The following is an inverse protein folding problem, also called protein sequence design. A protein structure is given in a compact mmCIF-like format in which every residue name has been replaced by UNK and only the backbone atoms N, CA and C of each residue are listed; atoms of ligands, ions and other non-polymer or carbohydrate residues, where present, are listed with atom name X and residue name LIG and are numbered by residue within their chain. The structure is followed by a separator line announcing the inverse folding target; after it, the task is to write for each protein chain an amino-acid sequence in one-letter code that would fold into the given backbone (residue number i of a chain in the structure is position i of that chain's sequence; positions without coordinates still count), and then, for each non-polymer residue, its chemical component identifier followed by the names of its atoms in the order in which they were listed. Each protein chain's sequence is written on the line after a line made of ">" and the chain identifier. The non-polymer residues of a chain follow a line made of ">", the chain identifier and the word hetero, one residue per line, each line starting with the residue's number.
data_IF_057758371975
#
_entry.id   IF_057758371975
#
_cell.length_a   1.000
_cell.length_b   1.000
_cell.length_c   1.000
_cell.angle_alpha   90.00
_cell.angle_beta   90.00
_cell.angle_gamma   90.00
#
_symmetry.space_group_name_H-M   'P 1'
#
loop_
_entity.id
_entity.type
_entity.pdbx_description
1 polymer ?
#
# COMPACT_ATOMS: atom_id res chain seq x y z
N UNK A 1 22.56 16.55 20.56
CA UNK A 1 22.85 18.34 21.19
C UNK A 1 21.50 19.35 21.18
N UNK A 2 20.86 19.52 21.83
CA UNK A 2 19.88 20.42 22.04
C UNK A 2 20.32 22.02 20.83
N UNK A 3 19.46 22.61 19.94
CA UNK A 3 19.21 24.04 18.96
C UNK A 3 19.80 24.77 20.42
N UNK A 4 20.76 25.84 20.49
CA UNK A 4 20.77 26.99 21.14
C UNK A 4 19.46 27.70 21.16
N UNK A 5 18.45 28.06 20.32
CA UNK A 5 17.18 28.84 20.25
C UNK A 5 16.58 28.18 21.65
N UNK A 6 16.37 26.54 21.50
CA UNK A 6 15.45 25.47 22.46
C UNK A 6 16.25 25.97 23.73
N UNK A 7 17.44 26.18 23.94
CA UNK A 7 18.02 26.30 25.09
C UNK A 7 17.91 27.71 25.99
N UNK A 8 17.63 28.98 25.20
CA UNK A 8 17.42 29.95 25.48
C UNK A 8 15.79 30.13 26.07
N UNK A 9 15.24 29.70 25.08
CA UNK A 9 13.49 29.71 25.61
C UNK A 9 13.46 28.92 26.77
N UNK A 10 14.08 27.50 26.67
CA UNK A 10 14.28 26.96 28.56
C UNK A 10 14.55 27.60 29.45
N UNK A 11 15.87 28.35 29.35
CA UNK A 11 16.26 29.52 30.35
C UNK A 11 15.07 30.39 30.51
N UNK A 12 14.49 30.73 29.66
CA UNK A 12 13.40 31.95 29.90
C UNK A 12 12.01 31.53 30.43
N UNK A 13 12.03 30.38 30.67
CA UNK A 13 10.87 30.06 31.69
C UNK A 13 11.37 29.26 32.87
N UNK A 14 12.80 29.17 33.05
CA UNK A 14 13.37 28.51 34.24
C UNK A 14 12.78 26.87 34.04
N UNK A 15 12.73 26.69 33.42
CA UNK A 15 12.49 25.10 33.04
C UNK A 15 13.35 24.00 32.28
N UNK A 16 14.30 22.73 33.04
CA UNK A 16 14.82 22.01 32.46
C UNK A 16 14.44 21.82 31.24
N UNK A 17 15.59 21.45 30.16
CA UNK A 17 15.45 21.46 28.72
C UNK A 17 15.48 20.06 29.16
N UNK A 18 14.17 19.46 28.43
CA UNK A 18 14.29 17.85 27.94
C UNK A 18 14.97 17.45 26.52
N UNK A 19 15.85 16.36 26.83
CA UNK A 19 16.72 16.35 25.39
C UNK A 19 16.82 14.54 25.83
N UNK A 20 16.22 13.80 24.63
CA UNK A 20 16.50 12.43 24.65
C UNK A 20 17.35 11.98 24.90
N UNK A 21 18.15 10.40 25.76
CA UNK A 21 19.30 10.08 25.49
C UNK A 21 19.96 9.50 24.20
N UNK A 22 18.65 9.15 23.32
CA UNK A 22 19.22 8.60 21.86
C UNK A 22 18.36 9.56 21.13
N UNK A 23 18.80 9.41 19.67
CA UNK A 23 18.20 10.37 18.70
C UNK A 23 16.47 9.37 18.49
N UNK A 24 15.57 10.10 18.10
CA UNK A 24 14.21 9.28 17.82
C UNK A 24 13.85 8.26 16.41
N UNK A 25 13.76 7.38 16.26
CA UNK A 25 14.15 6.40 14.84
C UNK A 25 13.13 7.65 14.06
N UNK A 26 13.34 7.57 12.80
CA UNK A 26 12.07 7.79 11.79
C UNK A 26 10.46 7.10 11.76
N UNK A 27 10.91 6.25 12.23
CA UNK A 27 9.29 5.62 12.74
C UNK A 27 8.66 5.91 13.72
N UNK A 28 9.32 6.26 14.53
CA UNK A 28 8.93 6.63 15.82
C UNK A 28 8.44 8.30 15.58
N UNK A 29 9.28 9.16 15.31
CA UNK A 29 8.65 10.44 14.44
C UNK A 29 7.46 10.37 13.68
N UNK A 30 7.63 9.74 12.87
CA UNK A 30 6.47 9.51 12.15
C UNK A 30 5.27 9.09 12.78
N UNK A 31 5.14 8.65 13.91
CA UNK A 31 3.98 7.49 14.65
C UNK A 31 3.57 8.34 16.39
N UNK A 32 4.42 9.81 16.18
CA UNK A 32 4.34 10.52 17.28
C UNK A 32 3.48 11.93 16.52
N UNK A 33 3.86 11.92 15.54
CA UNK A 33 3.07 13.04 14.75
C UNK A 33 1.74 13.17 13.28
N UNK A 34 1.68 11.28 13.60
CA UNK A 34 0.30 11.07 13.10
C UNK A 34 -0.71 11.77 12.55
N UNK A 35 -1.04 12.71 14.11
CA UNK A 35 -2.27 13.31 14.28
C UNK A 35 -2.15 14.96 13.63
N UNK A 36 -0.92 15.39 13.32
CA UNK A 36 -0.77 16.64 13.11
C UNK A 36 0.16 16.76 11.61
N UNK A 37 -0.25 17.44 10.33
CA UNK A 37 0.08 17.88 9.41
C UNK A 37 1.17 18.57 9.16
N UNK A 38 1.86 17.87 8.87
CA UNK A 38 3.49 19.02 8.60
C UNK A 38 3.82 18.96 7.37
N UNK A 39 4.76 20.15 6.97
CA UNK A 39 5.44 20.27 5.64
C UNK A 39 6.44 20.17 5.32
N UNK A 40 7.08 20.01 6.59
CA UNK A 40 8.42 19.89 6.23
C UNK A 40 9.41 19.01 7.27
N UNK A 41 10.56 18.27 6.80
CA UNK A 41 10.92 17.26 7.83
C UNK A 41 11.21 18.17 9.48
N UNK A 42 11.73 19.06 9.18
CA UNK A 42 12.21 20.01 10.62
C UNK A 42 10.79 20.55 11.19
N UNK A 43 10.13 20.78 10.65
CA UNK A 43 8.36 20.36 11.59
C UNK A 43 8.20 19.19 11.89
N UNK A 44 8.40 18.22 11.40
CA UNK A 44 7.79 16.67 11.75
C UNK A 44 8.68 16.52 13.08
N UNK A 45 10.51 16.85 12.94
CA UNK A 45 11.23 16.30 14.10
C UNK A 45 10.95 17.22 15.24
N UNK A 46 10.81 18.57 14.92
CA UNK A 46 10.60 19.92 16.34
C UNK A 46 9.01 19.49 16.60
N UNK A 47 7.91 18.75 15.87
CA UNK A 47 6.32 18.34 16.63
C UNK A 47 6.83 17.02 17.20
N UNK A 48 7.55 16.00 16.69
CA UNK A 48 7.86 14.75 17.22
C UNK A 48 8.94 14.85 18.53
N UNK A 49 9.86 16.35 18.67
CA UNK A 49 10.28 15.79 20.14
C UNK A 49 9.58 17.32 21.10
N UNK A 50 8.45 17.50 20.66
CA UNK A 50 7.42 18.40 21.52
C UNK A 50 6.19 17.65 21.94
N UNK A 51 6.04 16.31 21.68
CA UNK A 51 5.45 14.82 21.76
C UNK A 51 5.97 14.29 22.87
N UNK A 52 7.76 13.77 22.59
CA UNK A 52 8.15 13.02 23.49
C UNK A 52 8.22 14.01 24.59
N UNK A 53 8.65 15.39 24.79
CA UNK A 53 8.75 15.82 25.98
C UNK A 53 7.36 16.19 26.76
N UNK A 54 6.33 15.53 26.40
CA UNK A 54 5.18 15.69 27.07
C UNK A 54 4.77 14.87 27.51
N UNK A 55 5.12 13.31 26.67
CA UNK A 55 5.02 12.30 27.22
C UNK A 55 5.61 11.83 28.31
N UNK A 56 6.97 12.38 28.28
CA UNK A 56 8.16 11.76 29.51
C UNK A 56 7.45 12.59 30.70
N UNK A 57 6.67 14.12 30.25
CA UNK A 57 6.35 14.39 32.05
C UNK A 57 4.75 14.36 32.14
N UNK A 58 4.15 13.80 30.99
CA UNK A 58 2.66 13.54 31.09
C UNK A 58 2.36 13.03 32.29
N UNK A 59 3.07 11.48 32.83
CA UNK A 59 2.66 10.63 34.41
C UNK A 59 3.05 12.23 35.50
N UNK A 60 3.88 12.73 35.65
CA UNK A 60 3.98 13.66 36.40
C UNK A 60 3.12 14.78 36.68
N UNK A 61 2.54 15.34 35.52
CA UNK A 61 1.66 16.61 35.26
C UNK A 61 0.37 15.93 35.86
N UNK A 62 0.38 14.61 35.35
CA UNK A 62 -1.62 13.72 35.55
C UNK A 62 -1.28 13.75 37.01
N UNK A 63 -0.76 12.94 37.56
CA UNK A 63 -0.58 13.20 39.48
C UNK A 63 -0.95 14.58 40.03
N UNK A 64 -0.29 15.50 39.44
CA UNK A 64 0.06 16.42 40.28
C UNK A 64 -1.67 17.58 40.10
N UNK A 65 -2.05 17.15 38.48
CA UNK A 65 -3.39 17.51 38.40
C UNK A 65 -4.70 16.87 39.41
N UNK A 66 -4.50 15.64 39.39
CA UNK A 66 -5.25 14.32 40.05
C UNK A 66 -5.32 15.12 41.95
N UNK A 67 -4.08 15.50 41.71
CA UNK A 67 -4.00 16.42 43.71
C UNK A 67 -4.42 17.42 43.60
N UNK A 68 -4.86 18.22 42.89
CA UNK A 68 -6.09 19.33 42.84
C UNK A 68 -5.16 20.71 42.82
N UNK A 69 -3.49 20.28 42.59
CA UNK A 69 -2.72 21.45 42.82
C UNK A 69 -2.89 22.77 41.64
N UNK A 70 -2.77 23.58 41.60
CA UNK A 70 -2.97 25.28 40.87
C UNK A 70 -1.68 24.99 39.51
N UNK A 71 -2.02 25.55 38.49
CA UNK A 71 -0.89 25.78 37.36
C UNK A 71 0.58 26.43 37.94
N UNK A 72 0.63 27.18 38.82
CA UNK A 72 1.71 27.62 39.34
C UNK A 72 2.51 27.11 39.92
N UNK A 73 1.95 26.42 40.89
CA UNK A 73 2.21 24.86 41.37
C UNK A 73 2.99 23.69 41.00
N UNK A 74 2.25 23.35 39.68
CA UNK A 74 2.77 22.57 38.46
C UNK A 74 3.97 22.66 38.05
N UNK A 75 3.96 24.41 37.94
CA UNK A 75 5.62 24.99 37.20
C UNK A 75 6.37 24.82 37.77
N UNK A 76 6.33 24.92 39.53
CA UNK A 76 7.35 25.07 40.37
C UNK A 76 7.92 23.91 40.26
N UNK A 77 7.01 22.93 40.33
CA UNK A 77 8.02 21.21 40.11
C UNK A 77 8.24 20.70 39.21
N UNK A 78 7.57 21.30 38.29
CA UNK A 78 8.65 21.06 36.95
C UNK A 78 9.98 21.75 36.69
N UNK A 79 10.51 22.74 37.71
CA UNK A 79 11.69 23.38 37.25
C UNK A 79 12.17 21.92 38.66
N UNK A 80 12.03 21.06 39.51
CA UNK A 80 12.60 20.18 40.17
C UNK A 80 12.42 20.61 41.64
N UNK A 81 11.95 21.93 41.66
CA UNK A 81 11.37 22.32 43.11
C UNK A 81 10.53 21.04 43.89
N UNK A 82 11.22 21.04 45.53
CA UNK A 82 10.20 19.81 45.85
C UNK A 82 8.85 20.98 46.59
N UNK A 83 7.88 19.43 46.66
CA UNK A 83 6.27 19.99 46.74
C UNK A 83 5.81 20.31 47.96
N UNK A 84 7.04 20.91 49.29
CA UNK A 84 7.01 21.30 50.08
C UNK A 84 7.91 22.87 49.99
N UNK A 85 8.71 22.73 49.25
CA UNK A 85 9.57 23.93 48.88
C UNK A 85 8.33 25.45 48.13
N UNK A 86 7.91 24.28 46.92
CA UNK A 86 6.73 24.88 46.19
C UNK A 86 5.70 25.68 46.77
N UNK A 87 5.16 25.35 47.89
CA UNK A 87 4.47 25.52 48.83
C UNK A 87 4.74 26.82 49.63
N UNK A 88 5.93 27.22 50.02
CA UNK A 88 6.64 27.98 50.83
C UNK A 88 6.98 28.84 50.09
N UNK A 89 7.10 29.05 48.86
CA UNK A 89 7.29 30.53 47.80
C UNK A 89 6.15 30.89 47.04
N UNK A 90 5.07 30.07 47.05
CA UNK A 90 3.89 30.32 47.00
C UNK A 90 3.15 31.19 47.94
N UNK A 91 2.87 30.21 49.31
CA UNK A 91 2.86 31.23 50.51
C UNK A 91 3.46 32.42 50.93
N UNK A 92 5.01 32.57 50.42
CA UNK A 92 5.43 33.60 51.16
C UNK A 92 5.11 34.80 49.69
N UNK A 93 5.40 34.75 48.49
CA UNK A 93 4.64 35.08 47.41
C UNK A 93 3.61 36.17 47.38
N UNK A 94 2.44 35.56 48.19
CA UNK A 94 1.00 36.09 48.43
C UNK A 94 1.23 36.92 49.51
N UNK A 95 2.44 37.07 50.21
CA UNK A 95 2.39 37.52 51.65
C UNK A 95 3.01 39.57 51.32
N UNK A 96 2.86 40.12 49.78
CA UNK A 96 3.63 41.04 49.58
C UNK A 96 3.09 41.65 48.64
N UNK A 97 1.81 42.12 48.49
CA UNK A 97 0.69 42.99 47.95
C UNK A 97 0.17 43.53 48.65
N UNK A 98 0.25 43.93 50.10
CA UNK A 98 -0.64 44.62 50.80
C UNK A 98 -0.18 45.34 52.00
N UNK A 99 0.48 46.54 51.52
CA UNK A 99 0.82 47.96 52.26
C UNK A 99 0.18 48.87 51.59
N UNK A 100 -1.02 48.84 52.12
CA UNK A 100 -1.70 50.72 51.92
C UNK A 100 -0.96 51.13 53.14
N UNK A 101 -0.36 52.43 52.49
CA UNK A 101 0.45 53.36 53.44
C UNK A 101 -0.42 54.18 53.64
N UNK A 102 -0.60 53.97 54.95
CA UNK A 102 -2.14 54.94 55.55
C UNK A 102 -0.46 56.23 56.35
N UNK A 103 -0.78 57.31 55.88
CA UNK A 103 -0.16 58.42 55.85
C UNK A 103 -1.25 59.66 57.07
N UNK A 104 -1.11 59.78 57.84
CA UNK A 104 -2.37 60.97 58.44
C UNK A 104 -1.77 62.20 58.16
N UNK A 105 -2.45 63.17 57.56
CA UNK A 105 -1.99 64.53 57.65
C UNK A 105 -3.30 65.37 57.12
N UNK A 106 -3.97 66.01 58.15
CA UNK A 106 -4.72 67.18 57.90
C UNK A 106 -5.62 68.06 57.02
N UNK A 107 -6.41 68.56 57.81
CA UNK A 107 -7.49 69.59 56.97
C UNK A 107 -7.06 70.70 55.65
N UNK A 108 -7.94 70.73 55.08
CA UNK A 108 -7.94 72.04 54.07
C UNK A 108 -7.36 72.47 53.04
N UNK A 109 -7.93 72.35 52.04
CA UNK A 109 -8.39 73.89 51.15
C UNK A 109 -9.00 73.42 49.98
N UNK A 110 -10.42 73.86 49.44
CA UNK A 110 -11.06 74.26 48.54
C UNK A 110 -11.66 73.15 47.41
N UNK A 111 -12.57 73.37 46.70
CA UNK A 111 -13.01 72.11 45.41
C UNK A 111 -12.32 72.90 44.07
N UNK A 112 -11.25 71.58 43.57
CA UNK A 112 -10.72 72.22 42.12
C UNK A 112 -11.79 70.96 41.13
N UNK A 113 -12.29 71.73 39.81
CA UNK A 113 -13.28 70.98 39.16
C UNK A 113 -12.53 69.25 38.76
N UNK A 114 -13.09 68.01 38.89
CA UNK A 114 -12.42 66.95 38.96
C UNK A 114 -11.84 66.03 37.70
N UNK A 115 -10.40 66.74 37.17
CA UNK A 115 -9.70 66.32 35.45
C UNK A 115 -10.25 64.21 35.70
N UNK A 116 -10.08 63.92 37.22
CA UNK A 116 -10.56 62.34 37.53
C UNK A 116 -11.57 61.51 36.75
N UNK A 117 -12.65 62.86 37.14
CA UNK A 117 -14.24 62.32 36.87
C UNK A 117 -14.39 62.42 34.58
N UNK A 118 -13.77 62.91 34.22
CA UNK A 118 -13.84 62.85 32.86
C UNK A 118 -12.80 61.68 32.12
N UNK A 119 -11.79 61.01 32.85
CA UNK A 119 -10.54 60.28 32.80
C UNK A 119 -11.48 58.76 32.87
N UNK A 120 -12.28 58.46 34.33
CA UNK A 120 -13.59 58.13 34.33
C UNK A 120 -14.53 57.42 33.46
N UNK A 121 -14.69 58.75 32.95
CA UNK A 121 -16.07 58.52 32.00
C UNK A 121 -15.12 58.04 30.74
N UNK A 122 -14.51 58.81 30.05
CA UNK A 122 -13.58 57.96 29.25
C UNK A 122 -13.64 56.43 29.30
N UNK A 123 -13.22 56.11 30.31
CA UNK A 123 -12.54 54.63 30.63
C UNK A 123 -13.51 53.86 30.67
N UNK A 124 -14.85 54.09 31.33
CA UNK A 124 -16.34 53.19 31.24
C UNK A 124 -16.65 53.23 29.65
N UNK A 125 -16.69 54.26 28.95
CA UNK A 125 -17.07 54.55 27.34
C UNK A 125 -16.02 53.10 26.68
N UNK A 126 -14.92 53.20 26.99
CA UNK A 126 -13.84 52.37 26.24
C UNK A 126 -14.28 51.17 26.99
N UNK A 127 -14.31 51.10 28.00
CA UNK A 127 -14.26 49.50 28.73
C UNK A 127 -16.04 48.80 28.09
N UNK A 128 -17.15 49.81 27.84
CA UNK A 128 -18.12 49.30 27.12
C UNK A 128 -18.16 48.93 26.18
N UNK A 129 -17.91 49.79 24.71
CA UNK A 129 -16.88 49.54 23.44
C UNK A 129 -16.41 48.31 23.40
N UNK A 130 -15.38 47.97 24.17
CA UNK A 130 -14.10 46.70 24.38
C UNK A 130 -15.44 45.48 24.50
N UNK A 131 -16.24 45.33 25.48
CA UNK A 131 -17.37 44.62 26.03
C UNK A 131 -18.31 44.15 24.70
N UNK A 132 -18.42 45.22 23.79
CA UNK A 132 -19.42 45.68 22.84
C UNK A 132 -18.90 44.45 21.43
N UNK A 133 -17.66 44.61 21.18
CA UNK A 133 -16.25 43.85 20.34
C UNK A 133 -16.22 42.62 20.59
N UNK A 134 -16.39 42.34 21.87
CA UNK A 134 -15.90 40.86 22.41
C UNK A 134 -17.07 40.00 22.34
N UNK A 135 -18.03 40.91 22.91
CA UNK A 135 -19.18 39.64 22.36
C UNK A 135 -19.82 39.63 20.79
N UNK A 136 -19.12 40.92 19.95
CA UNK A 136 -19.39 40.00 18.71
C UNK A 136 -18.66 39.49 18.09
N UNK A 137 -17.40 39.29 18.52
CA UNK A 137 -16.49 38.41 18.34
C UNK A 137 -16.51 36.80 19.13
N UNK A 138 -17.31 37.09 19.82
CA UNK A 138 -17.81 35.51 20.35
C UNK A 138 -18.79 35.49 19.45
N UNK A 139 -19.46 36.04 19.24
CA UNK A 139 -20.97 35.45 18.32
C UNK A 139 -20.34 35.27 16.85
N UNK A 140 -19.60 35.62 16.51
CA UNK A 140 -18.35 35.59 15.37
C UNK A 140 -17.80 33.87 15.65
N UNK A 141 -17.60 34.26 16.44
CA UNK A 141 -16.89 32.69 16.22
C UNK A 141 -17.41 31.23 17.21
N UNK A 142 -18.43 31.61 17.50
CA UNK A 142 -19.31 30.67 17.26
C UNK A 142 -20.59 30.38 15.84
N UNK A 143 -20.44 31.23 15.33
CA UNK A 143 -21.09 30.83 13.44
C UNK A 143 -19.80 30.30 12.98
N UNK A 144 -18.94 30.31 12.81
CA UNK A 144 -18.05 30.04 12.50
C UNK A 144 -17.61 28.45 13.59
N UNK A 145 -17.42 28.15 14.10
CA UNK A 145 -17.48 27.00 15.34
C UNK A 145 -18.75 26.18 14.42
N UNK A 146 -20.22 26.33 14.37
CA UNK A 146 -21.17 26.26 13.53
C UNK A 146 -20.75 25.26 12.19
N UNK A 147 -20.43 26.85 11.20
CA UNK A 147 -19.77 26.43 9.87
C UNK A 147 -18.95 25.31 9.65
N UNK A 148 -17.90 25.04 10.25
CA UNK A 148 -16.70 24.41 10.50
C UNK A 148 -17.36 22.73 10.69
N UNK A 149 -18.31 22.65 11.75
CA UNK A 149 -19.16 20.93 12.34
C UNK A 149 -19.59 20.96 11.00
N UNK A 150 -20.41 21.85 10.25
CA UNK A 150 -21.28 21.77 8.91
C UNK A 150 -20.52 20.70 7.90
N UNK A 151 -19.20 21.89 7.81
CA UNK A 151 -18.61 21.29 6.92
C UNK A 151 -17.71 19.82 7.11
N UNK A 152 -17.53 19.76 8.42
CA UNK A 152 -16.63 18.56 8.85
C UNK A 152 -17.75 17.49 8.36
N UNK A 153 -18.68 17.19 8.88
CA UNK A 153 -20.02 16.71 8.66
C UNK A 153 -20.17 16.09 6.80
N UNK A 154 -20.26 17.04 6.36
CA UNK A 154 -20.87 17.15 4.72
C UNK A 154 -18.87 16.45 4.40
N UNK A 155 -17.85 16.63 4.65
CA UNK A 155 -16.43 15.88 4.27
C UNK A 155 -16.66 14.66 4.71
N UNK A 156 -17.00 14.33 5.80
CA UNK A 156 -17.49 12.81 6.22
C UNK A 156 -18.34 11.77 5.85
N UNK A 157 -19.26 12.49 5.22
CA UNK A 157 -20.32 11.87 4.64
C UNK A 157 -19.47 11.44 3.06
N UNK A 158 -19.29 12.57 2.47
CA UNK A 158 -18.07 12.28 1.20
C UNK A 158 -16.97 11.10 1.17
N UNK A 159 -16.75 11.41 1.94
CA UNK A 159 -15.60 10.31 2.61
C UNK A 159 -15.97 8.69 2.93
N UNK A 160 -16.91 9.00 3.30
CA UNK A 160 -17.44 7.37 3.19
C UNK A 160 -18.33 7.28 2.26
N UNK A 161 -18.60 7.89 1.21
CA UNK A 161 -19.58 7.05 0.23
C UNK A 161 -18.31 7.32 -0.75
N UNK A 162 -17.53 7.78 -1.15
CA UNK A 162 -16.20 7.49 -2.12
C UNK A 162 -15.64 6.40 -1.39
N UNK A 163 -15.00 6.12 0.35
CA UNK A 163 -14.68 4.61 0.65
C UNK A 163 -15.58 3.53 -0.22
N UNK A 164 -16.92 3.47 0.14
CA UNK A 164 -17.94 2.13 -0.19
C UNK A 164 -17.84 2.42 -1.93
N UNK A 165 -17.70 3.46 -2.39
CA UNK A 165 -17.38 3.30 -4.12
C UNK A 165 -16.28 2.78 -4.65
N UNK A 166 -14.98 2.84 -3.78
CA UNK A 166 -14.01 2.35 -3.66
C UNK A 166 -13.73 0.95 -3.83
N UNK A 167 -14.29 0.34 -2.31
CA UNK A 167 -15.08 -0.63 -2.17
C UNK A 167 -15.62 -1.57 -3.07
N UNK A 168 -16.74 -0.82 -3.85
CA UNK A 168 -17.30 -1.59 -4.86
C UNK A 168 -16.59 -1.62 -6.20
N UNK A 169 -15.87 -0.87 -6.25
CA UNK A 169 -14.83 -1.18 -7.96
C UNK A 169 -14.18 -1.76 -7.48
N UNK A 170 -13.25 -2.01 -6.26
CA UNK A 170 -12.57 -3.37 -6.37
C UNK A 170 -13.18 -4.88 -6.26
N UNK A 171 -14.27 -4.62 -5.80
CA UNK A 171 -15.35 -6.32 -5.98
C UNK A 171 -15.60 -6.31 -7.60
N UNK A 172 -15.74 -5.17 -8.12
CA UNK A 172 -16.64 -5.50 -9.29
C UNK A 172 -15.31 -5.45 -10.47
N UNK A 173 -13.84 -5.25 -10.06
CA UNK A 173 -13.15 -5.37 -10.92
C UNK A 173 -12.49 -6.88 -10.41
N UNK A 174 -12.08 -7.60 -9.24
CA UNK A 174 -12.11 -8.83 -9.17
C UNK A 174 -13.66 -9.97 -9.23
N UNK A 175 -14.85 -9.53 -9.39
CA UNK A 175 -15.62 -10.09 -10.16
C UNK A 175 -15.39 -10.53 -12.03
N UNK A 176 -15.20 -9.09 -12.44
CA UNK A 176 -14.48 -8.99 -14.11
C UNK A 176 -13.41 -10.26 -14.02
N UNK A 177 -12.63 -10.13 -13.71
CA UNK A 177 -11.67 -11.13 -13.53
C UNK A 177 -11.16 -12.51 -13.51
N UNK A 178 -12.42 -12.87 -12.45
CA UNK A 178 -13.67 -14.29 -12.30
C UNK A 178 -13.93 -14.52 -13.60
N UNK A 179 -15.09 -13.53 -13.96
CA UNK A 179 -15.57 -14.05 -15.58
C UNK A 179 -14.89 -14.09 -16.18
N UNK A 180 -13.68 -13.40 -16.75
CA UNK A 180 -12.63 -13.50 -17.67
C UNK A 180 -11.97 -14.75 -17.37
N UNK A 181 -11.71 -15.37 -16.44
CA UNK A 181 -10.88 -16.88 -16.49
C UNK A 181 -12.25 -17.80 -16.87
N UNK A 182 -13.11 -17.67 -15.92
CA UNK A 182 -14.24 -18.99 -16.44
C UNK A 182 -14.90 -18.80 -17.81
N UNK A 183 -14.80 -17.77 -18.73
CA UNK A 183 -14.85 -17.56 -20.46
C UNK A 183 -13.94 -18.51 -20.93
N UNK A 184 -12.92 -18.05 -20.42
CA UNK A 184 -11.31 -18.40 -21.26
C UNK A 184 -11.63 -20.75 -20.50
N UNK A 185 -11.64 -20.72 -19.45
CA UNK A 185 -12.32 -22.29 -19.47
C UNK A 185 -12.97 -22.82 -19.76
N UNK A 186 -14.35 -22.23 -20.26
CA UNK A 186 -15.39 -22.35 -20.93
C UNK A 186 -14.83 -22.95 -22.17
N UNK A 187 -14.44 -21.87 -23.00
CA UNK A 187 -13.93 -21.91 -24.23
C UNK A 187 -13.24 -22.84 -24.73
N UNK A 188 -11.73 -22.93 -23.25
CA UNK A 188 -11.14 -23.92 -23.79
C UNK A 188 -11.84 -25.59 -23.81
N UNK A 189 -12.87 -26.29 -22.70
CA UNK A 189 -13.66 -27.00 -22.28
C UNK A 189 -14.62 -27.46 -23.59
N UNK A 190 -14.95 -26.01 -24.72
CA UNK A 190 -16.01 -26.39 -25.92
C UNK A 190 -14.59 -26.69 -26.64
N UNK A 191 -13.70 -26.28 -27.21
CA UNK A 191 -12.91 -26.73 -27.95
C UNK A 191 -11.99 -27.75 -27.91
N UNK A 192 -11.86 -28.51 -26.76
CA UNK A 192 -11.46 -29.47 -26.12
C UNK A 192 -12.50 -30.55 -26.75
N UNK A 193 -13.36 -30.41 -26.48
CA UNK A 193 -14.75 -31.23 -26.57
C UNK A 193 -14.69 -31.58 -28.12
N UNK A 194 -14.80 -30.33 -29.21
CA UNK A 194 -15.18 -30.34 -30.83
C UNK A 194 -13.74 -31.15 -31.31
N UNK A 195 -12.75 -31.45 -30.68
CA UNK A 195 -11.29 -31.87 -30.87
C UNK A 195 -11.71 -33.21 -30.66
N UNK A 196 -12.55 -33.58 -29.42
CA UNK A 196 -12.60 -34.91 -28.87
C UNK A 196 -13.64 -35.49 -30.17
N UNK A 197 -14.68 -34.79 -30.22
CA UNK A 197 -15.60 -34.67 -31.49
C UNK A 197 -15.05 -35.48 -32.85
N UNK A 198 -13.95 -34.81 -33.55
CA UNK A 198 -13.42 -34.60 -34.53
C UNK A 198 -12.31 -36.22 -34.64
N UNK A 199 -11.88 -36.49 -33.32
CA UNK A 199 -10.84 -37.33 -33.15
C UNK A 199 -12.14 -38.74 -33.27
N UNK A 200 -13.34 -38.49 -32.81
CA UNK A 200 -14.40 -40.06 -32.73
C UNK A 200 -14.54 -40.02 -33.62
N UNK A 201 -14.97 -38.91 -34.52
CA UNK A 201 -15.03 -39.18 -36.48
C UNK A 201 -14.03 -39.58 -37.22
N UNK A 202 -12.63 -39.67 -36.30
CA UNK A 202 -11.65 -39.87 -37.29
C UNK A 202 -11.03 -38.80 -38.36
N UNK A 203 -11.26 -37.48 -38.16
CA UNK A 203 -11.65 -36.56 -39.02
C UNK A 203 -9.53 -35.47 -38.56
N UNK A 204 -9.20 -36.18 -37.26
CA UNK A 204 -7.90 -35.52 -36.72
C UNK A 204 -7.12 -37.16 -35.79
N UNK A 205 -6.06 -36.72 -36.06
CA UNK A 205 -5.02 -37.50 -35.39
C UNK A 205 -4.21 -36.59 -34.28
N UNK A 206 -4.72 -37.30 -33.08
CA UNK A 206 -3.79 -36.70 -31.86
C UNK A 206 -2.22 -37.55 -31.56
N UNK A 207 -1.08 -36.07 -31.94
CA UNK A 207 0.22 -36.77 -31.76
C UNK A 207 0.74 -36.29 -30.21
N UNK A 208 0.50 -37.69 -29.23
CA UNK A 208 1.14 -37.02 -28.25
C UNK A 208 2.24 -37.08 -28.29
N UNK A 209 3.37 -35.95 -27.06
CA UNK A 209 4.66 -36.11 -26.87
C UNK A 209 5.49 -37.66 -26.07
N UNK A 210 6.21 -38.34 -27.37
CA UNK A 210 6.80 -39.61 -26.56
C UNK A 210 7.18 -39.35 -25.36
N UNK A 211 7.33 -40.96 -24.34
CA UNK A 211 6.88 -42.20 -25.06
C UNK A 211 5.31 -42.82 -25.19
N UNK A 212 4.73 -41.16 -25.28
CA UNK A 212 3.02 -41.73 -25.63
C UNK A 212 3.14 -42.14 -27.17
N UNK A 213 2.16 -42.76 -27.71
CA UNK A 213 2.05 -42.91 -29.01
C UNK A 213 0.58 -43.53 -29.08
N UNK A 214 0.16 -42.86 -30.30
CA UNK A 214 -1.30 -42.99 -30.26
C UNK A 214 -1.52 -42.90 -32.10
N UNK A 215 -2.20 -44.48 -32.46
CA UNK A 215 -2.23 -44.87 -33.50
C UNK A 215 -0.76 -44.87 -34.40
N UNK A 216 0.12 -45.24 -33.47
CA UNK A 216 1.13 -44.90 -34.42
C UNK A 216 2.26 -43.87 -34.27
N UNK A 217 1.70 -42.99 -34.26
CA UNK A 217 1.99 -41.54 -33.99
C UNK A 217 2.72 -41.16 -32.58
N UNK A 218 3.55 -40.42 -32.88
CA UNK A 218 4.05 -39.51 -31.84
C UNK A 218 5.31 -38.48 -32.31
N UNK A 219 5.70 -37.22 -30.75
CA UNK A 219 6.24 -36.20 -31.32
C UNK A 219 7.31 -36.45 -30.59
N UNK A 220 8.89 -35.64 -30.72
CA UNK A 220 9.80 -35.70 -30.08
C UNK A 220 10.30 -34.18 -30.18
N UNK A 221 10.49 -33.23 -29.37
CA UNK A 221 10.41 -31.58 -29.48
C UNK A 221 11.99 -31.78 -29.23
N UNK A 222 12.67 -32.39 -27.63
CA UNK A 222 14.04 -31.98 -27.27
C UNK A 222 15.20 -32.82 -27.87
N UNK A 223 15.36 -34.01 -27.54
CA UNK A 223 16.03 -34.79 -27.68
C UNK A 223 15.64 -36.35 -27.78
N UNK A 224 15.92 -37.00 -28.54
CA UNK A 224 15.65 -38.34 -28.75
C UNK A 224 15.78 -39.34 -27.24
N UNK A 225 15.24 -39.42 -26.18
CA UNK A 225 15.16 -40.84 -25.08
C UNK A 225 16.19 -41.32 -25.27
N UNK A 226 16.98 -42.21 -24.16
CA UNK A 226 18.22 -43.15 -24.15
C UNK A 226 17.12 -44.70 -24.41
N UNK A 227 16.00 -44.70 -23.85
CA UNK A 227 15.08 -45.33 -23.87
C UNK A 227 14.41 -45.98 -25.02
N UNK A 228 14.61 -44.66 -26.18
CA UNK A 228 13.75 -44.75 -27.80
C UNK A 228 13.54 -46.32 -28.20
N UNK A 229 12.21 -46.41 -27.73
CA UNK A 229 12.00 -47.81 -28.55
C UNK A 229 11.11 -47.51 -29.78
N UNK A 230 11.82 -47.72 -30.97
CA UNK A 230 10.34 -47.66 -32.60
C UNK A 230 9.88 -48.43 -32.40
N UNK A 231 9.38 -49.70 -31.89
CA UNK A 231 8.45 -50.63 -32.26
C UNK A 231 7.16 -49.87 -31.90
N UNK A 232 6.19 -50.34 -32.93
CA UNK A 232 4.74 -49.80 -32.68
C UNK A 232 4.50 -48.26 -33.23
N UNK A 233 5.69 -47.63 -33.66
CA UNK A 233 5.73 -45.88 -34.15
C UNK A 233 5.67 -46.56 -35.72
N UNK A 234 4.89 -45.80 -36.01
CA UNK A 234 4.69 -45.44 -37.51
C UNK A 234 5.13 -44.39 -38.19
N UNK A 235 4.80 -43.71 -37.63
CA UNK A 235 5.33 -41.86 -37.70
C UNK A 235 6.15 -41.18 -36.75
N UNK A 236 7.01 -40.12 -37.21
CA UNK A 236 7.48 -39.27 -35.75
C UNK A 236 7.22 -37.67 -36.34
N UNK A 237 6.72 -36.68 -35.29
CA UNK A 237 6.92 -35.72 -35.68
C UNK A 237 8.20 -35.22 -34.51
N UNK A 238 9.23 -34.16 -35.12
CA UNK A 238 10.21 -33.43 -34.23
C UNK A 238 10.19 -32.16 -35.28
N UNK A 239 11.02 -31.70 -34.00
CA UNK A 239 11.12 -29.49 -33.80
C UNK A 239 12.75 -29.93 -34.96
N UNK A 240 13.27 -30.49 -34.13
CA UNK A 240 15.07 -30.19 -35.07
C UNK A 240 15.39 -31.16 -35.85
N UNK A 241 15.99 -30.51 -36.77
CA UNK A 241 16.30 -31.55 -38.20
C UNK A 241 17.37 -32.28 -37.68
N UNK A 242 18.76 -32.64 -36.67
CA UNK A 242 19.43 -33.24 -36.16
C UNK A 242 18.27 -34.06 -35.73
N UNK A 243 17.03 -34.38 -35.39
CA UNK A 243 16.65 -35.07 -34.91
C UNK A 243 15.88 -36.10 -35.51
N UNK A 244 15.36 -35.20 -36.55
CA UNK A 244 14.63 -35.91 -37.78
C UNK A 244 15.99 -36.70 -38.49
N UNK A 245 16.98 -36.34 -38.82
CA UNK A 245 17.84 -37.27 -39.58
C UNK A 245 18.54 -38.40 -38.86
N UNK A 246 18.66 -38.35 -37.86
CA UNK A 246 19.04 -39.28 -36.67
C UNK A 246 17.96 -40.18 -36.85
N UNK A 247 16.56 -40.04 -36.64
CA UNK A 247 15.15 -41.21 -36.84
C UNK A 247 15.58 -41.55 -37.97
N UNK A 248 15.79 -41.43 -38.86
CA UNK A 248 15.77 -41.49 -40.32
C UNK A 248 16.81 -42.45 -40.22
N UNK A 249 17.43 -42.46 -39.73
CA UNK A 249 18.69 -43.81 -39.50
C UNK A 249 18.22 -44.85 -38.79
N UNK A 250 17.06 -44.87 -38.08
CA UNK A 250 16.35 -45.80 -37.13
C UNK A 250 15.34 -46.19 -38.18
N UNK A 251 15.01 -46.06 -39.49
CA UNK A 251 14.20 -46.47 -40.39
C UNK A 251 12.70 -46.16 -40.22
N UNK A 252 12.69 -44.71 -39.81
CA UNK A 252 11.36 -44.14 -39.23
C UNK A 252 10.79 -43.24 -40.08
N UNK A 253 9.53 -43.28 -40.38
CA UNK A 253 8.95 -41.87 -41.27
C UNK A 253 8.90 -41.01 -40.21
N UNK A 254 9.85 -39.54 -40.69
CA UNK A 254 9.60 -38.66 -40.09
C UNK A 254 9.08 -37.17 -40.23
N UNK A 255 8.17 -36.72 -39.98
CA UNK A 255 8.19 -35.01 -40.39
C UNK A 255 8.00 -33.86 -39.51
N UNK A 256 8.60 -32.27 -40.01
CA UNK A 256 8.39 -31.68 -39.13
C UNK A 256 7.34 -31.42 -38.38
N UNK A 257 7.48 -31.01 -36.45
CA UNK A 257 6.41 -30.52 -36.07
C UNK A 257 5.86 -29.35 -36.40
N UNK A 258 6.25 -28.56 -37.16
CA UNK A 258 5.28 -27.26 -37.49
C UNK A 258 4.18 -27.33 -38.42
N UNK A 259 4.48 -28.47 -38.88
CA UNK A 259 3.28 -29.45 -39.60
C UNK A 259 1.87 -29.61 -38.60
N UNK A 260 2.24 -30.15 -37.48
CA UNK A 260 1.04 -30.14 -36.34
C UNK A 260 0.15 -28.65 -35.79
N UNK A 261 -0.86 -29.00 -35.61
CA UNK A 261 -1.55 -27.96 -34.92
C UNK A 261 -1.86 -27.74 -33.08
N UNK A 262 -2.41 -26.73 -32.72
CA UNK A 262 -2.20 -27.10 -31.24
C UNK A 262 -3.24 -26.66 -30.74
N UNK A 263 -3.87 -27.10 -30.42
CA UNK A 263 -5.34 -26.56 -29.59
C UNK A 263 -5.40 -26.76 -27.71
N UNK A 264 -4.31 -25.95 -27.02
CA UNK A 264 -4.78 -25.69 -25.86
C UNK A 264 -3.32 -26.78 -25.08
N UNK A 265 -2.62 -27.39 -26.00
CA UNK A 265 -1.55 -28.19 -25.49
C UNK A 265 -1.80 -29.62 -25.69
N UNK A 266 -2.63 -29.49 -26.77
CA UNK A 266 -2.77 -31.03 -27.32
C UNK A 266 -2.47 -30.73 -28.55
N UNK A 267 -1.63 -31.64 -29.46
CA UNK A 267 -1.10 -31.31 -30.75
C UNK A 267 -1.98 -32.06 -31.43
N UNK A 268 -2.28 -31.90 -33.06
CA UNK A 268 -2.64 -32.69 -33.76
C UNK A 268 -3.11 -32.24 -35.08
N UNK A 269 -3.11 -33.64 -35.63
CA UNK A 269 -3.23 -33.07 -37.55
C UNK A 269 -4.38 -33.58 -38.20
N UNK A 270 -4.58 -33.07 -39.32
CA UNK A 270 -5.78 -33.45 -39.93
C UNK A 270 -5.26 -34.86 -40.91
N UNK A 271 -6.34 -35.79 -40.96
CA UNK A 271 -6.57 -36.81 -41.38
C UNK A 271 -6.22 -36.79 -42.88
N UNK A 272 -6.75 -35.87 -43.59
CA UNK A 272 -6.46 -35.48 -45.08
C UNK A 272 -4.88 -35.49 -45.29
N UNK A 273 -4.52 -34.53 -44.56
CA UNK A 273 -2.49 -33.86 -44.26
C UNK A 273 -2.22 -35.11 -43.94
N UNK A 274 -2.50 -36.04 -42.99
CA UNK A 274 -1.66 -37.16 -42.59
C UNK A 274 -1.74 -38.25 -44.00
N UNK A 275 -2.95 -38.53 -44.34
CA UNK A 275 -2.76 -39.06 -45.37
C UNK A 275 -1.41 -39.08 -46.65
N UNK A 276 -1.49 -37.62 -46.96
CA UNK A 276 -0.43 -37.09 -47.88
C UNK A 276 0.92 -37.17 -47.41
N UNK A 277 0.93 -37.27 -46.45
CA UNK A 277 2.56 -36.98 -45.72
C UNK A 277 3.08 -38.84 -45.77
N UNK A 278 1.95 -39.70 -45.46
CA UNK A 278 2.04 -40.38 -45.58
C UNK A 278 2.20 -41.68 -47.00
N UNK A 279 1.73 -40.60 -47.80
CA UNK A 279 2.13 -41.45 -49.27
C UNK A 279 3.32 -41.01 -50.13
N UNK A 280 3.60 -39.65 -49.36
CA UNK A 280 5.12 -39.10 -50.07
C UNK A 280 6.34 -40.07 -49.42
N UNK A 281 5.82 -40.91 -48.44
CA UNK A 281 6.85 -41.64 -47.50
C UNK A 281 7.14 -42.92 -47.21
N UNK A 282 5.87 -44.02 -48.24
CA UNK A 282 5.81 -44.85 -48.18
C UNK A 282 6.96 -45.39 -48.84
N UNK A 283 7.70 -46.74 -48.00
CA UNK A 283 8.62 -47.53 -48.47
C UNK A 283 9.00 -48.12 -49.74
N UNK A 284 9.87 -47.88 -50.66
CA UNK A 284 9.96 -48.38 -51.69
C UNK A 284 10.17 -49.78 -51.19
N UNK A 285 9.73 -51.26 -50.90
CA UNK A 285 9.92 -52.27 -50.03
C UNK A 285 11.33 -52.66 -50.60
N UNK A 286 12.46 -53.01 -49.78
CA UNK A 286 13.26 -53.81 -50.18
C UNK A 286 12.92 -54.66 -50.77
N UNK A 287 11.60 -55.38 -50.92
CA UNK A 287 10.90 -56.63 -51.75
C UNK A 287 10.46 -56.48 -52.67
N UNK A 288 10.69 -55.07 -53.16
CA UNK A 288 9.86 -54.37 -54.56
C UNK A 288 11.08 -54.30 -55.38
N UNK A 289 12.47 -53.89 -54.57
CA UNK A 289 13.63 -53.31 -55.49
C UNK A 289 14.51 -54.81 -55.61
N UNK A 290 14.47 -55.83 -54.38
CA UNK A 290 15.07 -57.22 -55.15
C UNK A 290 13.97 -57.71 -56.27
N UNK A 291 13.15 -58.03 -56.19
CA UNK A 291 12.46 -58.56 -56.96
C UNK A 291 11.91 -57.67 -58.33
N UNK A 292 12.73 -56.68 -58.25
CA UNK A 292 12.57 -55.92 -59.52
C UNK A 292 14.21 -56.26 -60.61
N UNK A 293 15.37 -56.16 -59.20
CA UNK A 293 16.16 -56.54 -59.27
C UNK A 293 16.63 -57.76 -60.23
N UNK A 294 16.14 -58.94 -59.71
CA UNK A 294 16.02 -60.47 -60.05
C UNK A 294 15.01 -60.73 -61.56
N UNK A 295 14.32 -59.50 -61.60
CA UNK A 295 13.37 -59.82 -63.11
C UNK A 295 14.38 -59.22 -64.25
N UNK A 296 15.26 -58.37 -63.85
CA UNK A 296 15.91 -57.50 -64.53
C UNK A 296 17.69 -58.76 -65.21
N UNK A 297 17.43 -59.48 -64.07
CA UNK A 297 18.87 -60.73 -64.29
C UNK A 297 18.15 -61.92 -65.29
N UNK A 298 17.14 -62.11 -65.25
CA UNK A 298 16.09 -63.26 -65.81
C UNK A 298 16.08 -62.89 -67.38
N UNK A 299 16.17 -61.51 -67.61
CA UNK A 299 15.91 -61.47 -68.91
C UNK A 299 17.32 -60.99 -69.87
N UNK A 300 18.58 -61.48 -69.35
CA UNK A 300 19.85 -61.37 -70.15
C UNK A 300 20.50 -63.01 -69.78
#
# INVERSE_FOLDING_TARGET
>A
DAPSFAQKVAASFGVPLYCPDRDLDVSLKNSLTEDVDWVDKHQRDACAAAYAAYNHNQNKLKNLSARGLDDEMKHLILQGISLSEAKQLLESGKKTVKTGDTLPCEKNSKPKPNPLSDDLRRLKASNKSLRGELESRKKQALKLKKQNRFLKSEMNETLRRDKAVASREKTIESLKRKLRRRRRELNQALALKNLLLDFSEGKIFLVPPYPRVCQGITRISNKIPSDFDYRGIDFVFAGRKKILDQLAEYGVPTARENLLEDAYGVKYIYSEKFRELRKGKERVSLENLVSEYRSRDSNT
#
